data_IF_649899029076
#
_entry.id   IF_649899029076
#
_cell.length_a   1.000
_cell.length_b   1.000
_cell.length_c   1.000
_cell.angle_alpha   90.00
_cell.angle_beta   90.00
_cell.angle_gamma   90.00
#
_symmetry.space_group_name_H-M   'P 1'
#
loop_
_entity.id
_entity.type
_entity.pdbx_description
1 polymer ?
#
# COMPACT_ATOMS: atom_id res chain seq x y z
N UNK A 1 6.97 27.53 40.56
CA UNK A 1 8.43 26.70 39.73
C UNK A 1 7.82 25.35 39.93
N UNK A 2 8.07 24.98 38.50
CA UNK A 2 7.51 23.83 38.07
C UNK A 2 8.87 22.95 38.50
N UNK A 3 9.18 22.01 39.19
CA UNK A 3 10.38 21.22 39.62
C UNK A 3 11.27 20.87 38.63
N UNK A 4 12.34 21.07 39.11
CA UNK A 4 13.90 20.82 37.98
C UNK A 4 13.30 19.15 37.45
N UNK A 5 12.63 18.30 38.21
CA UNK A 5 12.93 17.13 37.99
C UNK A 5 11.75 16.98 36.95
N UNK A 6 11.01 17.73 36.82
CA UNK A 6 9.95 17.11 35.57
C UNK A 6 10.23 17.48 34.19
N UNK A 7 11.29 18.99 33.93
CA UNK A 7 11.67 18.71 32.74
C UNK A 7 12.97 17.91 32.85
N UNK A 8 13.45 17.09 33.53
CA UNK A 8 14.12 15.74 32.91
C UNK A 8 13.48 14.70 33.06
N UNK A 9 12.40 14.54 33.72
CA UNK A 9 11.63 13.42 33.04
C UNK A 9 11.01 13.63 31.59
N UNK A 10 10.74 14.79 31.35
CA UNK A 10 10.62 15.14 29.79
C UNK A 10 11.38 14.69 28.91
N UNK A 11 12.50 15.01 29.13
CA UNK A 11 13.64 15.11 28.32
C UNK A 11 14.12 13.33 28.77
N UNK A 12 14.12 12.55 29.12
CA UNK A 12 14.03 11.36 28.92
C UNK A 12 12.91 10.14 28.06
N UNK A 13 11.63 11.13 28.83
CA UNK A 13 10.50 10.77 27.45
C UNK A 13 10.71 11.14 26.31
N UNK A 14 11.21 12.43 25.77
CA UNK A 14 12.19 12.57 24.73
C UNK A 14 13.12 11.07 24.30
N UNK A 15 13.78 10.99 24.70
CA UNK A 15 15.03 10.07 24.05
C UNK A 15 14.11 8.95 24.57
N UNK A 16 13.54 8.28 24.99
CA UNK A 16 12.52 7.29 25.09
C UNK A 16 11.83 7.28 23.25
N UNK A 17 11.43 7.87 23.19
CA UNK A 17 10.65 8.48 22.23
C UNK A 17 11.40 8.54 20.06
N UNK A 18 12.80 8.82 20.77
CA UNK A 18 13.85 8.97 19.77
C UNK A 18 14.38 7.69 19.82
N UNK A 19 14.32 6.74 20.62
CA UNK A 19 15.03 5.45 20.62
C UNK A 19 13.87 4.45 20.09
N UNK A 20 12.62 4.30 20.42
CA UNK A 20 11.72 3.88 19.28
C UNK A 20 12.02 4.22 18.43
N UNK A 21 11.63 5.42 17.92
CA UNK A 21 11.58 5.92 16.15
C UNK A 21 13.37 5.06 15.57
N UNK A 22 14.58 5.37 16.50
CA UNK A 22 15.87 4.47 15.90
C UNK A 22 15.73 3.15 15.24
N UNK A 23 14.95 2.74 16.24
CA UNK A 23 14.90 1.41 16.27
C UNK A 23 13.35 0.49 15.05
N UNK A 24 13.04 1.87 14.84
CA UNK A 24 11.97 1.39 13.12
C UNK A 24 12.72 1.42 12.51
N UNK A 25 13.50 2.18 12.46
CA UNK A 25 14.49 3.11 11.25
C UNK A 25 15.65 1.46 11.19
N UNK A 26 16.79 1.27 12.02
CA UNK A 26 17.53 0.17 11.94
C UNK A 26 17.21 -1.04 11.56
N UNK A 27 16.29 -1.39 12.69
CA UNK A 27 15.32 -2.85 12.55
C UNK A 27 14.63 -3.26 11.39
N UNK A 28 13.15 -2.31 11.28
CA UNK A 28 12.52 -2.52 9.94
C UNK A 28 12.61 -1.83 8.36
N UNK A 29 12.84 -0.46 8.84
CA UNK A 29 12.86 0.21 7.33
C UNK A 29 14.27 0.41 6.97
N UNK A 30 15.62 -0.40 7.55
CA UNK A 30 17.27 -0.51 7.07
C UNK A 30 16.59 -1.59 5.96
N UNK A 31 15.91 -2.76 6.70
CA UNK A 31 15.40 -3.43 5.51
C UNK A 31 14.95 -3.49 3.90
N UNK A 32 13.97 -2.57 3.90
CA UNK A 32 13.52 -1.79 2.83
C UNK A 32 14.85 -1.30 2.20
N UNK A 33 15.58 -0.01 2.83
CA UNK A 33 16.77 0.30 1.99
C UNK A 33 17.65 -0.11 1.71
N UNK A 34 18.05 -1.69 2.02
CA UNK A 34 19.27 -2.27 1.79
C UNK A 34 18.76 -3.44 1.15
N UNK A 35 17.49 -4.11 0.82
CA UNK A 35 16.90 -4.78 0.36
C UNK A 35 17.95 -4.97 -1.43
N UNK A 36 18.22 -5.92 -1.70
CA UNK A 36 18.68 -6.31 -2.88
C UNK A 36 17.83 -7.37 -3.79
N UNK A 37 17.11 -7.50 -4.25
CA UNK A 37 16.16 -8.60 -5.09
C UNK A 37 17.12 -9.57 -5.47
N UNK A 38 16.78 -10.84 -5.05
CA UNK A 38 17.34 -12.05 -5.37
C UNK A 38 17.58 -12.27 -7.29
N UNK A 39 18.28 -12.74 -7.85
CA UNK A 39 18.35 -13.29 -8.78
C UNK A 39 17.80 -13.88 -9.33
N UNK A 40 17.24 -14.47 -9.70
CA UNK A 40 16.12 -15.26 -10.53
C UNK A 40 17.16 -16.45 -10.81
N UNK A 41 17.16 -17.74 -10.94
CA UNK A 41 17.80 -18.68 -11.07
C UNK A 41 16.83 -19.49 -12.45
N UNK A 42 15.60 -19.45 -12.43
CA UNK A 42 15.08 -19.67 -13.47
C UNK A 42 13.85 -19.01 -14.25
N UNK A 43 13.95 -19.03 -15.23
CA UNK A 43 13.29 -17.89 -16.51
C UNK A 43 11.74 -18.76 -16.50
N UNK A 44 11.66 -19.62 -15.67
CA UNK A 44 10.14 -20.04 -15.75
C UNK A 44 9.04 -18.95 -15.39
N UNK A 45 8.28 -18.75 -16.77
CA UNK A 45 7.17 -17.96 -16.67
C UNK A 45 5.55 -18.62 -16.66
N UNK A 46 5.11 -18.84 -15.36
CA UNK A 46 4.25 -19.84 -14.98
C UNK A 46 2.62 -18.59 -15.61
N UNK A 47 1.88 -19.33 -16.24
CA UNK A 47 0.78 -18.53 -16.66
C UNK A 47 -0.04 -17.99 -15.71
N UNK A 48 -0.60 -16.79 -15.62
CA UNK A 48 -0.73 -15.76 -14.92
C UNK A 48 -2.32 -15.02 -15.34
N UNK A 49 -3.58 -15.37 -14.17
CA UNK A 49 -4.64 -14.13 -14.46
C UNK A 49 -4.66 -12.94 -13.88
N UNK A 50 -4.80 -11.85 -14.71
CA UNK A 50 -4.72 -10.61 -13.61
C UNK A 50 -6.71 -10.45 -14.13
N UNK A 51 -7.06 -9.76 -13.01
CA UNK A 51 -8.07 -9.48 -12.39
C UNK A 51 -8.55 -8.01 -11.80
N UNK A 52 -9.09 -7.80 -12.54
CA UNK A 52 -9.30 -6.12 -12.60
C UNK A 52 -11.51 -5.98 -12.61
N UNK A 53 -11.28 -5.37 -11.06
CA UNK A 53 -13.30 -5.01 -11.31
C UNK A 53 -13.41 -3.19 -11.58
N UNK A 54 -14.32 -3.29 -12.29
CA UNK A 54 -14.82 -2.06 -12.37
C UNK A 54 -16.21 -1.85 -12.53
N UNK A 55 -16.43 -0.47 -11.75
CA UNK A 55 -18.08 -0.10 -11.85
C UNK A 55 -17.91 1.78 -11.94
N UNK A 56 -18.96 2.10 -13.30
CA UNK A 56 -18.83 2.68 -13.84
C UNK A 56 -17.16 3.84 -14.15
N UNK A 57 -16.54 2.60 -15.30
CA UNK A 57 -14.87 2.95 -15.15
C UNK A 57 -15.04 3.34 -16.86
N UNK A 58 -15.48 3.31 -17.45
CA UNK A 58 -15.57 3.53 -19.00
C UNK A 58 -13.80 4.11 -19.46
N UNK A 59 -13.81 5.61 -18.96
CA UNK A 59 -12.82 6.14 -19.50
C UNK A 59 -11.36 5.57 -18.96
N UNK A 60 -11.28 5.43 -17.74
CA UNK A 60 -10.61 4.20 -16.93
C UNK A 60 -9.89 2.80 -17.78
N UNK A 61 -11.22 1.85 -17.78
CA UNK A 61 -11.29 0.78 -19.26
C UNK A 61 -10.40 1.26 -20.70
N UNK A 62 -10.94 2.88 -21.04
CA UNK A 62 -10.11 3.27 -22.50
C UNK A 62 -8.68 3.28 -21.72
N UNK A 63 -8.79 3.93 -20.94
CA UNK A 63 -7.15 4.68 -21.04
C UNK A 63 -5.89 3.46 -20.24
N UNK A 64 -6.51 2.48 -19.32
CA UNK A 64 -5.29 1.63 -18.82
C UNK A 64 -4.90 0.66 -18.80
N UNK A 65 -6.59 -0.19 -19.23
CA UNK A 65 -6.21 -1.39 -19.87
C UNK A 65 -5.98 -2.04 -20.99
N UNK A 66 -5.11 -1.03 -21.86
CA UNK A 66 -4.46 -1.42 -23.13
C UNK A 66 -2.73 -1.73 -22.48
N UNK A 67 -2.60 -1.30 -21.45
CA UNK A 67 -1.08 -1.49 -20.65
C UNK A 67 -1.33 -2.84 -19.89
N UNK A 68 -2.49 -3.11 -19.65
CA UNK A 68 -2.65 -4.12 -19.06
C UNK A 68 -2.32 -5.59 -19.86
N UNK A 69 -3.08 -5.36 -20.79
CA UNK A 69 -3.07 -6.25 -22.21
C UNK A 69 -1.75 -6.54 -23.22
N UNK A 70 -0.88 -5.62 -23.15
CA UNK A 70 0.20 -5.36 -24.03
C UNK A 70 1.43 -5.76 -23.16
N UNK A 71 1.47 -6.56 -22.51
CA UNK A 71 2.30 -7.17 -21.83
C UNK A 71 3.31 -7.87 -22.42
N UNK A 72 4.79 -8.10 -22.03
CA UNK A 72 5.81 -8.69 -22.49
C UNK A 72 5.97 -9.60 -21.77
N UNK A 73 5.44 -10.47 -21.75
CA UNK A 73 5.02 -12.22 -21.21
C UNK A 73 5.15 -13.32 -21.99
N UNK A 74 6.20 -14.19 -22.09
CA UNK A 74 6.46 -15.32 -22.80
C UNK A 74 5.22 -16.39 -22.64
N UNK A 75 4.46 -16.39 -21.68
CA UNK A 75 3.72 -17.56 -20.81
C UNK A 75 2.41 -16.71 -21.45
N UNK A 76 1.32 -17.70 -20.65
CA UNK A 76 0.12 -17.15 -21.38
C UNK A 76 -0.17 -16.38 -20.36
N UNK A 77 -0.81 -14.92 -20.24
CA UNK A 77 -1.73 -14.32 -19.25
C UNK A 77 -2.88 -14.24 -20.16
N UNK A 78 -4.29 -14.03 -19.19
CA UNK A 78 -5.49 -13.67 -19.48
C UNK A 78 -5.89 -12.35 -18.42
N UNK A 79 -6.93 -11.72 -18.60
CA UNK A 79 -7.53 -10.61 -17.79
C UNK A 79 -8.83 -10.81 -17.82
N UNK A 80 -9.07 -11.19 -16.49
CA UNK A 80 -10.72 -11.62 -15.94
C UNK A 80 -10.87 -9.83 -15.68
N UNK A 81 -12.05 -9.48 -16.46
CA UNK A 81 -12.69 -7.99 -15.92
C UNK A 81 -13.88 -8.02 -15.74
N UNK A 82 -13.98 -7.96 -14.26
CA UNK A 82 -15.50 -7.55 -13.68
C UNK A 82 -16.43 -6.86 -13.60
N UNK A 83 -17.56 -6.29 -14.61
CA UNK A 83 -18.13 -5.47 -14.37
C UNK A 83 -18.75 -5.43 -13.73
N UNK A 84 -19.08 -4.45 -12.35
CA UNK A 84 -19.83 -4.67 -11.41
C UNK A 84 -20.88 -3.64 -11.33
N UNK A 85 -21.73 -3.92 -12.12
CA UNK A 85 -23.53 -3.66 -12.00
C UNK A 85 -22.98 -2.00 -12.63
N UNK A 86 -22.14 -2.01 -13.51
CA UNK A 86 -22.03 -0.35 -14.28
C UNK A 86 -23.55 -0.01 -15.03
N UNK A 87 -23.50 1.60 -15.29
CA UNK A 87 -24.52 2.33 -15.37
C UNK A 87 -23.94 2.73 -16.70
N UNK A 88 -22.70 3.40 -17.09
CA UNK A 88 -22.26 3.78 -17.94
C UNK A 88 -21.11 2.98 -18.85
N UNK A 89 -20.82 3.39 -20.23
CA UNK A 89 -20.69 2.98 -21.41
C UNK A 89 -19.31 1.96 -21.22
N UNK A 90 -19.33 1.28 -19.97
CA UNK A 90 -18.11 0.57 -19.77
C UNK A 90 -18.19 -1.06 -20.48
N UNK A 91 -19.61 -1.32 -20.25
CA UNK A 91 -19.61 -2.95 -20.98
C UNK A 91 -19.92 -2.88 -22.69
N UNK A 92 -20.33 -1.78 -23.11
CA UNK A 92 -19.75 -1.30 -24.72
C UNK A 92 -18.03 -1.67 -25.13
N UNK A 93 -17.90 -0.74 -23.93
CA UNK A 93 -16.39 -0.68 -24.36
C UNK A 93 -15.79 -2.00 -23.96
N UNK A 94 -15.73 -2.79 -23.28
CA UNK A 94 -15.46 -4.14 -23.24
C UNK A 94 -15.95 -5.13 -24.39
N UNK A 95 -16.79 -5.06 -24.58
CA UNK A 95 -16.98 -6.01 -25.93
C UNK A 95 -16.45 -5.48 -27.26
N UNK A 96 -16.54 -4.13 -27.27
CA UNK A 96 -15.60 -3.79 -28.74
C UNK A 96 -14.16 -4.21 -27.97
N UNK A 97 -13.29 -4.43 -27.21
CA UNK A 97 -12.06 -4.85 -26.69
C UNK A 97 -11.86 -6.32 -26.91
N UNK A 98 -12.97 -7.02 -26.49
CA UNK A 98 -13.17 -8.33 -26.79
C UNK A 98 -12.99 -8.90 -28.31
N UNK A 99 -13.33 -7.68 -29.28
CA UNK A 99 -13.04 -8.24 -30.28
C UNK A 99 -11.79 -8.19 -31.28
N UNK A 100 -10.76 -7.53 -30.61
CA UNK A 100 -9.20 -7.06 -30.91
C UNK A 100 -8.66 -8.43 -29.76
N UNK A 101 -8.79 -8.17 -28.36
CA UNK A 101 -7.91 -8.55 -27.73
C UNK A 101 -8.61 -10.27 -26.63
N UNK A 102 -8.17 -11.56 -27.45
CA UNK A 102 -9.09 -12.67 -26.95
C UNK A 102 -8.67 -13.30 -25.09
N UNK A 103 -7.79 -12.74 -24.79
CA UNK A 103 -7.33 -12.75 -23.74
C UNK A 103 -8.40 -12.62 -22.51
N UNK A 104 -9.42 -11.60 -23.21
CA UNK A 104 -10.30 -11.20 -22.34
C UNK A 104 -11.56 -11.78 -21.60
N UNK A 105 -11.43 -12.16 -20.70
CA UNK A 105 -12.86 -12.40 -19.52
C UNK A 105 -13.37 -11.73 -18.82
N UNK A 106 -14.36 -11.38 -19.82
CA UNK A 106 -15.49 -10.71 -18.84
C UNK A 106 -16.44 -11.60 -18.27
N UNK A 107 -16.65 -11.00 -16.94
CA UNK A 107 -17.76 -11.40 -16.05
C UNK A 107 -18.54 -10.08 -15.83
N UNK A 108 -19.83 -9.91 -16.28
CA UNK A 108 -21.01 -9.24 -15.70
C UNK A 108 -21.08 -9.69 -14.58
N UNK A 109 -21.70 -8.46 -14.05
CA UNK A 109 -22.58 -8.12 -12.75
C UNK A 109 -23.31 -7.65 -12.76
N UNK A 110 -24.89 -7.85 -12.81
CA UNK A 110 -26.15 -7.23 -13.01
C UNK A 110 -27.31 -6.99 -11.45
N UNK A 111 -26.34 -7.49 -10.53
CA UNK A 111 -27.26 -7.70 -9.13
C UNK A 111 -25.92 -6.92 -8.04
N UNK A 112 -26.59 -6.26 -7.41
CA UNK A 112 -25.29 -6.14 -6.08
C UNK A 112 -25.76 -6.81 -5.04
N UNK A 113 -24.58 -7.60 -4.66
CA UNK A 113 -24.71 -8.16 -3.42
C UNK A 113 -25.26 -8.30 -2.38
N UNK A 114 -25.95 -8.61 -1.79
CA UNK A 114 -26.42 -8.24 -0.46
C UNK A 114 -25.52 -8.92 0.66
N UNK A 115 -25.86 -7.44 1.63
CA UNK A 115 -25.19 -7.67 2.60
C UNK A 115 -23.32 -8.28 2.62
N UNK A 116 -22.77 -7.54 1.18
CA UNK A 116 -20.76 -7.88 0.93
C UNK A 116 -21.33 -6.19 0.44
N UNK A 117 -20.41 -5.61 1.05
CA UNK A 117 -20.09 -4.13 1.16
C UNK A 117 -18.82 -3.85 -0.04
N UNK A 118 -18.82 -3.11 -0.90
CA UNK A 118 -17.83 -2.61 -1.84
C UNK A 118 -16.94 -3.48 -2.49
N UNK A 119 -15.80 -3.84 -3.37
CA UNK A 119 -15.45 -4.47 -4.07
C UNK A 119 -15.22 -5.89 -4.14
N UNK A 120 -15.57 -6.42 -2.43
CA UNK A 120 -15.01 -7.65 -2.30
C UNK A 120 -16.14 -8.93 -2.64
N UNK A 121 -17.40 -8.28 -3.54
CA UNK A 121 -18.10 -9.56 -4.54
C UNK A 121 -17.21 -9.41 -5.66
N UNK A 122 -17.28 -8.66 -6.80
CA UNK A 122 -16.94 -8.46 -7.59
C UNK A 122 -15.25 -9.34 -7.39
N UNK A 123 -14.83 -8.74 -6.75
CA UNK A 123 -12.80 -9.21 -6.89
C UNK A 123 -13.07 -10.81 -6.48
N UNK A 124 -14.10 -11.02 -5.43
CA UNK A 124 -14.23 -12.69 -5.04
C UNK A 124 -14.74 -13.59 -6.26
N UNK A 125 -15.81 -12.94 -7.44
CA UNK A 125 -16.32 -13.66 -8.59
C UNK A 125 -15.03 -13.57 -9.90
N UNK A 126 -13.91 -12.41 -9.73
CA UNK A 126 -13.35 -12.35 -10.57
C UNK A 126 -12.01 -13.99 -10.43
N UNK A 127 -11.30 -13.67 -8.84
CA UNK A 127 -10.37 -14.30 -8.86
C UNK A 127 -11.10 -15.63 -8.86
N UNK A 128 -12.37 -16.26 -8.43
CA UNK A 128 -12.71 -17.63 -8.58
C UNK A 128 -12.67 -17.65 -9.95
N UNK A 129 -13.09 -17.34 -10.80
CA UNK A 129 -13.23 -17.68 -12.10
C UNK A 129 -12.27 -17.51 -12.84
N UNK A 130 -10.91 -17.49 -12.56
CA UNK A 130 -9.73 -16.78 -12.81
C UNK A 130 -8.96 -18.26 -12.98
N UNK A 131 -8.88 -19.15 -14.71
CA UNK A 131 -8.23 -20.25 -15.16
C UNK A 131 -6.97 -20.74 -14.54
N UNK A 132 -6.04 -19.42 -14.39
CA UNK A 132 -4.53 -19.88 -13.56
C UNK A 132 -4.54 -19.77 -12.02
N UNK A 133 -2.88 -20.06 -11.66
CA UNK A 133 -3.24 -20.32 -10.34
C UNK A 133 -2.56 -18.99 -9.78
N UNK A 134 -1.79 -18.33 -10.61
CA UNK A 134 -0.98 -17.48 -10.22
C UNK A 134 -1.96 -15.74 -10.56
N UNK A 135 -2.74 -15.35 -9.50
CA UNK A 135 -3.58 -14.41 -9.91
C UNK A 135 -2.84 -12.90 -9.27
N UNK A 136 -2.72 -11.93 -10.15
CA UNK A 136 -2.63 -10.49 -9.62
C UNK A 136 -3.34 -9.48 -9.90
N UNK A 137 -3.66 -8.90 -9.36
CA UNK A 137 -4.55 -7.50 -8.68
C UNK A 137 -4.56 -6.49 -8.92
N UNK A 138 -5.35 -5.83 -9.70
CA UNK A 138 -4.74 -4.16 -10.16
C UNK A 138 -6.23 -3.31 -9.98
N UNK A 139 -6.22 -2.26 -9.80
CA UNK A 139 -8.04 -1.71 -10.11
C UNK A 139 -7.33 -1.07 -11.80
N UNK A 140 -8.99 -0.53 -11.80
CA UNK A 140 -9.22 -0.16 -13.32
C UNK A 140 -8.66 1.28 -13.50
N UNK A 141 -8.73 1.91 -12.35
CA UNK A 141 -8.17 3.42 -12.53
C UNK A 141 -6.47 2.99 -12.49
N UNK A 142 -5.46 2.36 -12.38
CA UNK A 142 -4.33 2.08 -12.37
C UNK A 142 -3.95 1.35 -14.07
N UNK A 143 -2.79 1.91 -14.29
CA UNK A 143 -1.59 1.47 -15.45
C UNK A 143 -0.06 0.38 -14.93
N UNK A 144 0.18 -0.33 -15.48
CA UNK A 144 1.06 -1.08 -15.39
C UNK A 144 2.15 0.22 -15.46
N UNK A 145 3.58 0.18 -14.76
CA UNK A 145 4.52 1.62 -15.12
C UNK A 145 5.45 1.23 -16.63
N UNK A 146 5.67 -0.27 -17.08
CA UNK A 146 6.14 -1.07 -18.17
C UNK A 146 5.22 -1.95 -18.49
N UNK A 147 5.88 -2.37 -19.69
CA UNK A 147 5.20 -3.89 -20.62
C UNK A 147 5.66 -5.11 -19.77
N UNK A 148 7.03 -4.70 -18.56
CA UNK A 148 7.10 -6.60 -18.11
C UNK A 148 7.04 -6.45 -16.50
N UNK A 149 5.24 -6.24 -16.41
CA UNK A 149 5.04 -5.67 -15.05
C UNK A 149 4.61 -7.42 -14.42
N UNK A 150 3.77 -7.42 -15.71
CA UNK A 150 3.64 -9.67 -15.29
C UNK A 150 4.83 -10.28 -14.88
N UNK A 151 5.86 -10.16 -15.85
CA UNK A 151 7.10 -10.64 -15.65
C UNK A 151 7.46 -10.11 -14.17
N UNK A 152 7.80 -9.55 -14.22
CA UNK A 152 8.33 -8.60 -12.80
C UNK A 152 7.72 -9.15 -11.22
N UNK A 153 5.95 -9.13 -11.83
CA UNK A 153 5.14 -9.62 -10.38
C UNK A 153 5.37 -11.06 -10.40
N UNK A 154 6.06 -11.92 -11.31
CA UNK A 154 5.74 -13.00 -11.05
C UNK A 154 7.26 -13.79 -10.86
N UNK A 155 8.58 -12.82 -11.42
CA UNK A 155 9.48 -13.57 -10.94
C UNK A 155 9.88 -13.60 -9.46
N UNK A 156 9.01 -13.11 -8.49
CA UNK A 156 9.04 -12.60 -7.22
C UNK A 156 8.74 -14.42 -6.70
N UNK A 157 8.01 -14.92 -7.11
CA UNK A 157 7.06 -16.77 -6.49
C UNK A 157 8.72 -17.19 -7.00
N UNK A 158 9.04 -17.89 -5.92
CA UNK A 158 9.46 -19.02 -5.81
C UNK A 158 9.10 -20.28 -4.93
N UNK A 159 9.41 -21.35 -4.79
CA UNK A 159 8.72 -22.68 -4.29
C UNK A 159 7.92 -22.43 -3.09
N UNK A 160 7.99 -21.81 -2.18
CA UNK A 160 7.03 -21.55 -0.76
C UNK A 160 6.69 -19.70 -1.12
N UNK A 161 6.73 -18.56 -2.02
CA UNK A 161 5.94 -17.83 -2.07
C UNK A 161 4.19 -18.14 -2.68
N UNK A 162 3.64 -17.50 -1.80
CA UNK A 162 2.21 -17.73 -2.21
C UNK A 162 1.55 -16.11 -2.21
N UNK A 163 2.02 -15.22 -1.95
CA UNK A 163 1.70 -14.13 -2.28
C UNK A 163 2.85 -13.10 -2.27
N UNK A 164 2.90 -12.04 -3.38
CA UNK A 164 3.76 -10.99 -3.86
C UNK A 164 2.95 -9.63 -3.43
N UNK A 165 3.85 -8.91 -2.49
CA UNK A 165 3.40 -7.28 -2.77
C UNK A 165 4.07 -6.55 -3.60
N UNK A 166 3.53 -6.09 -4.05
CA UNK A 166 4.28 -4.38 -5.40
C UNK A 166 4.12 -3.55 -4.96
N UNK A 167 4.62 -2.17 -5.30
CA UNK A 167 4.55 -1.13 -4.96
C UNK A 167 3.28 -0.56 -5.89
N UNK A 168 2.48 0.04 -5.21
CA UNK A 168 1.11 1.23 -6.31
C UNK A 168 1.62 2.41 -6.45
N UNK A 169 2.05 2.89 -7.26
CA UNK A 169 2.81 4.12 -7.22
C UNK A 169 1.40 5.81 -7.77
N UNK A 170 1.43 6.46 -7.47
CA UNK A 170 0.94 7.85 -8.25
C UNK A 170 1.47 8.19 -9.58
N UNK A 171 1.09 8.98 -10.81
CA UNK A 171 1.84 9.78 -11.34
C UNK A 171 2.24 10.82 -10.88
N UNK A 172 3.78 11.33 -11.28
CA UNK A 172 4.40 12.55 -10.78
C UNK A 172 3.61 13.83 -11.69
N UNK A 173 2.89 14.43 -10.62
CA UNK A 173 2.17 15.61 -11.03
C UNK A 173 2.86 17.04 -10.43
N UNK A 174 2.88 18.25 -10.88
CA UNK A 174 2.73 19.47 -10.34
C UNK A 174 2.23 19.47 -9.27
N UNK A 175 3.08 20.56 -8.11
CA UNK A 175 1.96 20.84 -7.16
C UNK A 175 2.08 19.93 -5.86
N UNK A 176 2.18 20.49 -4.84
CA UNK A 176 1.97 20.28 -3.41
C UNK A 176 1.20 19.32 -2.72
N UNK A 177 0.51 19.15 -3.12
CA UNK A 177 -0.71 17.93 -3.04
C UNK A 177 -0.50 16.41 -3.56
N UNK A 178 -0.10 16.39 -5.19
CA UNK A 178 0.68 15.26 -5.18
C UNK A 178 1.88 14.85 -4.85
N UNK A 179 2.47 15.83 -4.28
CA UNK A 179 3.90 15.57 -3.14
C UNK A 179 3.32 14.97 -2.23
N UNK A 180 2.27 15.49 -1.52
CA UNK A 180 2.18 14.73 -0.15
C UNK A 180 1.07 13.65 -0.26
N UNK A 181 0.48 13.01 -1.55
CA UNK A 181 -0.37 12.07 -1.86
C UNK A 181 0.68 10.86 -1.74
N UNK A 182 1.87 11.27 -2.43
CA UNK A 182 3.20 10.53 -3.12
C UNK A 182 4.00 10.25 -1.66
N UNK A 183 4.24 10.99 -1.18
CA UNK A 183 4.96 10.55 0.29
C UNK A 183 4.70 9.69 0.97
N UNK A 184 3.40 9.88 1.53
CA UNK A 184 1.96 9.24 2.45
C UNK A 184 2.15 8.01 1.61
N UNK A 185 1.91 7.77 0.68
CA UNK A 185 1.86 6.31 -0.32
C UNK A 185 3.05 5.77 -0.35
N UNK A 186 4.39 6.12 -0.61
CA UNK A 186 5.40 6.19 -0.44
C UNK A 186 5.61 5.16 1.28
N UNK A 187 5.45 6.35 2.21
CA UNK A 187 5.65 6.11 3.88
C UNK A 187 4.47 4.88 4.28
N UNK A 188 3.45 4.63 3.70
CA UNK A 188 2.89 3.13 3.87
C UNK A 188 3.04 2.39 3.15
N UNK A 189 4.03 2.39 1.76
CA UNK A 189 5.24 1.36 1.28
C UNK A 189 6.17 1.22 1.82
N UNK A 190 6.62 1.82 2.50
CA UNK A 190 7.98 1.78 3.58
C UNK A 190 7.59 0.85 4.79
N UNK A 191 6.28 1.11 5.14
CA UNK A 191 5.81 0.28 6.70
C UNK A 191 5.61 -1.17 5.77
N UNK A 192 4.66 -1.71 4.91
CA UNK A 192 4.15 -2.93 5.17
C UNK A 192 5.53 -3.76 4.11
N UNK A 193 5.93 -3.03 3.60
CA UNK A 193 6.87 -3.83 2.86
C UNK A 193 8.58 -3.69 3.68
N UNK A 194 8.44 -3.34 4.79
CA UNK A 194 9.41 -3.42 5.51
C UNK A 194 8.94 -4.46 6.65
N UNK A 195 7.92 -4.21 7.11
CA UNK A 195 7.56 -5.25 7.59
C UNK A 195 7.39 -7.17 7.02
N UNK A 196 7.32 -6.99 6.40
CA UNK A 196 7.15 -8.26 5.34
C UNK A 196 8.36 -8.95 5.04
N UNK A 197 9.53 -7.74 5.01
CA UNK A 197 11.03 -8.09 5.17
C UNK A 197 10.90 -8.49 6.35
N UNK A 198 10.59 -8.49 7.37
CA UNK A 198 10.96 -8.60 8.64
C UNK A 198 10.23 -9.27 9.52
N UNK A 199 9.57 -10.39 8.72
CA UNK A 199 8.32 -11.28 9.16
C UNK A 199 7.46 -11.23 9.93
N UNK A 200 7.05 -9.96 9.76
CA UNK A 200 5.70 -9.72 9.99
C UNK A 200 4.56 -8.73 8.94
N UNK A 201 4.54 -9.24 8.07
CA UNK A 201 3.63 -8.67 6.97
C UNK A 201 2.11 -8.74 7.50
N UNK A 202 1.36 -7.41 7.17
CA UNK A 202 0.50 -6.43 7.75
C UNK A 202 -0.46 -6.75 6.59
N UNK A 203 0.03 -5.76 5.50
CA UNK A 203 -0.60 -5.31 4.58
C UNK A 203 -0.47 -5.41 3.08
N UNK A 204 -1.20 -5.56 1.95
CA UNK A 204 -0.94 -5.05 0.62
C UNK A 204 -1.84 -4.07 -0.05
N UNK A 205 -1.37 -3.79 -1.09
CA UNK A 205 -2.37 -2.58 -1.83
C UNK A 205 -2.67 -3.46 -3.11
N UNK A 206 -4.10 -3.59 -3.35
CA UNK A 206 -5.19 -4.29 -4.36
C UNK A 206 -4.86 -3.73 -5.41
N UNK A 207 -4.06 -2.20 -5.55
CA UNK A 207 -3.51 -1.76 -7.13
C UNK A 207 -2.25 -2.21 -7.50
N UNK A 208 -1.74 -3.14 -6.20
CA UNK A 208 -0.34 -3.99 -6.92
C UNK A 208 -0.08 -5.12 -6.09
N UNK A 209 -0.93 -5.79 -6.30
CA UNK A 209 -0.61 -7.37 -5.28
C UNK A 209 -1.08 -8.66 -5.99
N UNK A 210 -0.21 -9.82 -5.62
CA UNK A 210 -0.43 -10.60 -6.19
C UNK A 210 -0.59 -11.78 -4.75
N UNK A 211 -1.21 -12.72 -5.23
CA UNK A 211 -1.41 -13.95 -5.01
C UNK A 211 -1.79 -15.54 -5.76
N UNK A 212 -1.31 -16.75 -4.98
CA UNK A 212 -1.72 -17.78 -5.62
C UNK A 212 -3.26 -17.96 -5.37
N UNK A 213 -4.22 -18.29 -6.10
CA UNK A 213 -5.90 -18.75 -6.03
C UNK A 213 -5.93 -19.45 -5.05
N UNK A 214 -5.29 -20.49 -4.30
CA UNK A 214 -5.70 -21.72 -3.45
C UNK A 214 -5.46 -20.56 -1.98
N UNK A 215 -4.61 -20.35 -2.31
CA UNK A 215 -4.55 -18.99 -0.92
C UNK A 215 -5.82 -18.30 -0.54
N UNK A 216 -6.81 -17.77 -1.44
CA UNK A 216 -8.00 -17.37 -1.71
C UNK A 216 -9.31 -18.52 -1.37
N UNK A 217 -9.00 -19.49 -2.09
CA UNK A 217 -9.90 -20.72 -1.71
C UNK A 217 -10.10 -21.38 -0.54
N UNK A 218 -9.05 -21.65 0.05
CA UNK A 218 -8.89 -22.42 1.16
C UNK A 218 -8.74 -21.42 2.46
N UNK A 219 -8.61 -20.19 2.22
CA UNK A 219 -9.31 -19.26 3.54
C UNK A 219 -10.58 -19.04 3.75
N UNK A 220 -11.14 -19.18 2.78
CA UNK A 220 -12.63 -18.96 2.26
C UNK A 220 -12.88 -17.77 1.82
N UNK A 221 -11.48 -17.01 0.68
CA UNK A 221 -11.50 -15.39 0.32
C UNK A 221 -12.06 -14.37 1.51
N UNK A 222 -13.23 -13.64 1.10
CA UNK A 222 -13.33 -12.53 1.79
C UNK A 222 -14.33 -12.54 2.99
N UNK A 223 -15.26 -14.20 3.29
CA UNK A 223 -16.13 -14.29 3.68
C UNK A 223 -15.81 -13.83 5.47
N UNK A 224 -14.96 -13.90 6.02
CA UNK A 224 -14.66 -12.88 6.88
C UNK A 224 -14.98 -11.38 7.54
N UNK A 225 -14.82 -11.08 6.59
CA UNK A 225 -14.75 -9.63 6.23
C UNK A 225 -15.84 -9.16 5.31
N UNK A 226 -16.60 -9.70 4.81
CA UNK A 226 -17.60 -9.12 3.63
C UNK A 226 -18.37 -8.20 4.27
N UNK A 227 -18.84 -7.92 5.44
CA UNK A 227 -19.32 -6.64 6.54
C UNK A 227 -18.89 -5.14 6.33
N UNK A 228 -17.20 -5.62 6.07
CA UNK A 228 -16.22 -4.10 5.92
C UNK A 228 -16.69 -3.74 4.91
N UNK A 229 -16.68 -2.27 4.42
CA UNK A 229 -16.84 -1.51 3.61
C UNK A 229 -15.48 -1.47 2.92
N UNK A 230 -14.29 -1.17 3.56
CA UNK A 230 -12.80 -0.87 2.95
C UNK A 230 -12.32 -2.91 3.38
N UNK A 231 -11.10 -2.40 2.93
CA UNK A 231 -9.34 -3.48 3.51
C UNK A 231 -9.68 -5.00 2.83
N UNK A 232 -10.53 -4.97 1.50
CA UNK A 232 -10.17 -6.11 0.75
C UNK A 232 -8.90 -6.72 0.27
N UNK A 233 -7.95 -5.85 0.53
CA UNK A 233 -6.59 -5.99 0.34
C UNK A 233 -5.75 -6.06 1.32
N UNK A 234 -5.92 -5.31 2.31
CA UNK A 234 -5.01 -5.10 3.77
C UNK A 234 -5.49 -6.29 4.84
N UNK A 235 -6.63 -6.19 4.97
CA UNK A 235 -7.70 -7.80 6.12
C UNK A 235 -6.93 -9.06 5.69
N UNK A 236 -7.33 -9.13 3.92
CA UNK A 236 -6.96 -10.51 3.61
C UNK A 236 -5.33 -10.69 3.90
N UNK A 237 -4.68 -10.32 3.38
CA UNK A 237 -2.98 -10.08 3.66
C UNK A 237 -2.99 -10.24 5.06
N UNK A 238 -3.23 -9.19 5.95
CA UNK A 238 -3.33 -9.46 7.51
C UNK A 238 -3.64 -10.53 8.14
N UNK A 239 -4.44 -11.25 7.67
CA UNK A 239 -5.40 -12.62 8.00
C UNK A 239 -4.08 -13.77 7.66
N UNK A 240 -4.02 -14.02 5.96
CA UNK A 240 -3.08 -15.02 5.47
C UNK A 240 -1.79 -15.03 5.29
N UNK A 241 -0.87 -13.93 5.62
CA UNK A 241 0.68 -14.10 4.92
C UNK A 241 1.23 -13.77 6.51
N UNK A 242 2.42 -15.05 6.03
CA UNK A 242 2.96 -15.00 7.30
C UNK A 242 4.53 -14.74 6.57
N UNK A 243 5.65 -15.05 7.11
CA UNK A 243 7.04 -14.78 7.87
C UNK A 243 7.80 -15.80 5.87
N UNK A 244 6.98 -16.81 6.37
CA UNK A 244 7.48 -18.01 5.21
C UNK A 244 6.79 -18.02 3.38
N UNK A 245 5.61 -17.64 3.63
CA UNK A 245 4.84 -17.50 2.35
C UNK A 245 4.94 -16.23 1.87
N UNK A 246 5.45 -15.03 2.04
CA UNK A 246 5.12 -13.95 1.71
C UNK A 246 6.81 -13.04 0.53
N UNK A 247 6.33 -12.84 -0.76
CA UNK A 247 7.86 -11.94 -1.01
C UNK A 247 7.01 -10.57 -1.36
N UNK A 248 8.22 -9.53 -1.67
CA UNK A 248 7.75 -8.41 -2.11
C UNK A 248 8.97 -8.26 -3.50
N UNK A 249 8.07 -6.88 -4.61
CA UNK A 249 8.82 -6.81 -5.71
C UNK A 249 9.02 -5.00 -5.41
N UNK A 250 9.63 -4.58 -6.14
CA UNK A 250 10.14 -3.29 -5.58
C UNK A 250 10.65 -2.56 -7.17
N UNK A 251 11.36 -3.19 -7.80
CA UNK A 251 11.81 -2.61 -9.15
C UNK A 251 10.51 -1.99 -10.10
N UNK A 252 11.36 -0.70 -10.17
CA UNK A 252 10.23 0.02 -10.83
C UNK A 252 9.43 -0.08 -12.33
N UNK A 253 9.95 -1.34 -12.82
CA UNK A 253 9.00 -1.86 -14.04
C UNK A 253 7.92 -2.76 -13.03
N UNK A 254 7.93 -2.98 -12.27
CA UNK A 254 7.07 -4.26 -11.68
C UNK A 254 5.87 -2.80 -11.07
N UNK A 255 5.63 -1.63 -11.16
CA UNK A 255 4.97 -0.99 -10.06
C UNK A 255 3.61 -0.68 -10.87
N UNK A 256 2.31 -0.17 -10.32
CA UNK A 256 1.50 0.30 -11.19
C UNK A 256 0.94 1.75 -10.49
N UNK A 257 0.50 2.73 -11.79
CA UNK A 257 0.41 4.02 -11.45
C UNK A 257 -0.67 4.36 -11.74
N UNK A 258 -1.40 5.09 -10.56
CA UNK A 258 -3.07 5.47 -10.40
C UNK A 258 -2.80 7.16 -10.51
N UNK A 259 -4.15 7.48 -10.58
CA UNK A 259 -4.56 8.88 -10.93
C UNK A 259 -4.20 9.90 -9.70
N UNK A 260 -3.63 10.68 -8.74
CA UNK A 260 -4.08 11.09 -7.96
C UNK A 260 -4.82 11.71 -7.91
N UNK A 261 -5.65 12.45 -6.10
CA UNK A 261 -6.58 12.96 -6.07
C UNK A 261 -6.43 14.39 -6.45
N UNK A 262 -7.38 15.07 -7.16
CA UNK A 262 -7.31 16.38 -7.79
C UNK A 262 -7.40 17.92 -6.23
N UNK A 263 -8.03 17.28 -5.06
CA UNK A 263 -8.55 17.88 -4.10
C UNK A 263 -8.32 17.30 -2.74
N UNK A 264 -7.91 17.85 -1.90
CA UNK A 264 -7.48 17.75 -0.68
C UNK A 264 -8.48 16.98 0.46
N UNK A 265 -9.95 17.36 -0.22
CA UNK A 265 -11.16 16.80 0.64
C UNK A 265 -11.24 15.57 -0.26
N UNK A 266 -11.10 15.19 -0.91
CA UNK A 266 -11.29 13.81 -1.69
C UNK A 266 -10.06 12.74 -1.41
N UNK A 267 -8.74 13.52 -1.09
CA UNK A 267 -7.68 12.90 -0.81
C UNK A 267 -7.66 12.45 1.17
N UNK A 268 -8.11 13.09 1.67
CA UNK A 268 -8.87 13.25 2.85
C UNK A 268 -9.83 11.89 3.39
N UNK A 269 -10.85 12.28 2.05
CA UNK A 269 -12.02 11.00 2.41
C UNK A 269 -11.75 9.76 2.06
N UNK A 270 -10.89 9.56 1.06
CA UNK A 270 -9.94 8.33 0.84
C UNK A 270 -9.15 8.15 2.10
N UNK A 271 -8.44 8.45 2.67
CA UNK A 271 -7.92 8.60 3.71
C UNK A 271 -8.49 7.79 4.49
N UNK A 272 -9.88 8.98 5.53
CA UNK A 272 -10.44 8.43 6.56
C UNK A 272 -11.03 6.89 6.30
N UNK A 273 -11.45 6.38 5.03
CA UNK A 273 -11.64 5.00 4.60
C UNK A 273 -10.51 3.86 4.81
N UNK A 274 -9.36 4.32 4.75
CA UNK A 274 -8.22 3.47 4.83
C UNK A 274 -8.25 3.15 6.19
N UNK A 275 -8.02 4.54 6.97
CA UNK A 275 -8.12 4.57 8.49
C UNK A 275 -8.54 3.91 9.38
N UNK A 276 -10.00 3.86 9.04
CA UNK A 276 -10.72 2.73 9.42
C UNK A 276 -11.05 1.61 9.69
N UNK A 277 -10.07 1.15 8.71
CA UNK A 277 -9.96 -0.52 8.62
C UNK A 277 -9.13 -0.83 9.30
N UNK A 278 -8.13 -0.13 9.87
CA UNK A 278 -7.10 -0.61 10.72
C UNK A 278 -7.05 -1.01 12.52
N UNK A 279 -8.16 -1.34 12.78
CA UNK A 279 -9.00 -1.50 13.93
C UNK A 279 -9.36 -2.85 13.64
N UNK A 280 -9.48 -3.37 12.79
CA UNK A 280 -9.53 -5.01 12.20
C UNK A 280 -8.36 -5.74 11.70
N UNK A 281 -7.29 -4.87 11.97
CA UNK A 281 -5.70 -5.87 12.19
C UNK A 281 -5.60 -6.71 13.55
N UNK A 282 -4.70 -7.67 13.63
CA UNK A 282 -4.09 -8.35 14.63
C UNK A 282 -3.41 -7.72 15.69
N UNK A 283 -3.58 -7.93 16.74
CA UNK A 283 -3.14 -6.81 18.13
C UNK A 283 -1.35 -6.77 17.82
N UNK A 284 -0.93 -7.89 17.29
CA UNK A 284 0.29 -7.12 17.44
C UNK A 284 0.76 -6.06 16.01
N UNK A 285 0.05 -6.42 15.08
CA UNK A 285 0.23 -5.37 14.10
C UNK A 285 -0.61 -4.08 14.25
N UNK A 286 -1.42 -3.96 15.24
CA UNK A 286 -2.00 -2.81 15.76
C UNK A 286 -1.27 -2.24 16.54
N UNK A 287 -0.20 -2.85 17.63
CA UNK A 287 0.53 -2.57 18.53
C UNK A 287 1.44 -1.72 17.76
N UNK A 288 2.33 -2.36 17.11
CA UNK A 288 3.28 -1.47 16.22
C UNK A 288 3.30 -0.70 15.14
N UNK A 289 1.79 -0.57 14.45
CA UNK A 289 1.77 0.47 13.88
C UNK A 289 1.44 1.85 14.98
N UNK A 290 0.65 1.33 15.96
CA UNK A 290 0.54 2.32 17.03
C UNK A 290 1.55 2.86 17.45
N UNK A 291 1.99 1.91 18.04
CA UNK A 291 3.94 2.45 18.83
C UNK A 291 4.67 3.25 17.89
N UNK A 292 4.70 3.28 16.26
CA UNK A 292 5.10 3.93 15.48
C UNK A 292 4.51 5.24 15.20
N UNK A 293 3.60 5.39 15.26
CA UNK A 293 2.86 6.74 14.95
C UNK A 293 2.52 7.52 16.43
N UNK A 294 2.43 6.99 17.26
CA UNK A 294 2.59 7.23 18.78
C UNK A 294 4.02 8.15 18.95
N UNK A 295 4.90 7.43 18.43
CA UNK A 295 6.09 7.91 18.97
C UNK A 295 6.59 9.08 18.24
N UNK A 296 6.06 9.37 16.20
CA UNK A 296 6.04 10.13 15.65
C UNK A 296 5.27 11.43 16.06
N UNK A 297 4.34 11.23 16.46
CA UNK A 297 3.34 12.69 17.07
C UNK A 297 3.96 12.97 18.57
N UNK A 298 4.94 12.64 19.40
CA UNK A 298 5.51 13.41 20.42
C UNK A 298 6.65 13.56 20.46
N UNK A 299 7.54 12.96 19.13
CA UNK A 299 8.84 14.36 18.96
C UNK A 299 9.29 15.32 18.89
N UNK A 300 8.06 16.41 18.24
CA UNK A 300 8.25 17.41 17.97
C UNK A 300 7.97 17.97 19.47
N UNK A 301 6.45 17.77 20.22
CA UNK A 301 6.54 18.47 21.03
C UNK A 301 7.40 18.47 22.37
N UNK A 302 8.07 17.16 22.25
CA UNK A 302 8.82 16.95 23.02
C UNK A 302 10.57 17.34 22.79
N UNK A 303 10.90 17.25 21.77
CA UNK A 303 11.94 18.09 21.01
C UNK A 303 11.56 19.86 21.74
N UNK A 304 10.77 20.40 21.76
CA UNK A 304 10.45 21.92 22.17
C UNK A 304 10.78 22.22 22.98
N UNK A 305 10.10 21.56 24.49
CA UNK A 305 10.17 21.04 25.23
C UNK A 305 11.82 21.05 25.95
N UNK A 306 12.34 19.88 25.59
CA UNK A 306 13.72 19.95 25.87
C UNK A 306 14.29 20.92 25.51
N UNK A 307 14.28 21.62 24.49
CA UNK A 307 15.12 22.67 24.25
C UNK A 307 15.27 23.84 24.96
N UNK A 308 13.81 24.06 25.36
CA UNK A 308 13.40 25.52 26.19
C UNK A 308 13.75 25.02 27.69
N UNK A 309 13.34 24.38 27.98
CA UNK A 309 13.42 23.94 29.42
C UNK A 309 14.54 22.93 30.17
N UNK A 310 15.28 22.20 29.43
CA UNK A 310 16.52 21.46 29.59
C UNK A 310 17.81 21.49 29.75
N UNK A 311 18.47 21.21 28.23
CA UNK A 311 19.34 21.41 27.58
C UNK A 311 19.09 21.29 26.24
N UNK A 312 19.26 22.60 25.68
CA UNK A 312 18.78 22.79 24.04
C UNK A 312 19.88 21.57 23.40
N UNK A 313 21.50 21.92 23.58
CA UNK A 313 22.96 20.72 22.49
C UNK A 313 22.13 19.28 22.61
N UNK A 314 21.88 18.78 24.15
CA UNK A 314 21.83 17.66 24.09
C UNK A 314 20.52 17.06 23.51
N UNK A 315 19.26 18.03 23.37
CA UNK A 315 17.75 17.64 22.80
C UNK A 315 18.17 17.50 21.43
N UNK A 316 19.25 18.64 20.93
CA UNK A 316 20.01 18.75 19.60
C UNK A 316 20.48 17.48 18.70
N UNK A 317 21.79 16.98 19.50
CA UNK A 317 22.33 15.99 19.74
C UNK A 317 21.37 14.97 19.33
N UNK A 318 20.40 14.23 20.10
CA UNK A 318 20.01 13.08 20.52
C UNK A 318 18.90 13.19 19.20
N UNK A 319 17.90 14.29 18.47
CA UNK A 319 17.57 14.82 17.56
C UNK A 319 18.13 14.26 16.07
N UNK A 320 19.34 14.61 16.04
CA UNK A 320 20.16 15.06 15.16
C UNK A 320 20.99 13.17 15.04
N UNK A 321 20.84 12.62 15.47
CA UNK A 321 21.21 11.22 15.64
C UNK A 321 20.33 10.28 14.81
N UNK A 322 18.68 10.56 15.11
CA UNK A 322 17.47 9.98 14.65
C UNK A 322 17.35 10.35 13.62
N UNK A 323 17.83 11.77 13.45
CA UNK A 323 17.37 12.21 11.85
C UNK A 323 18.34 11.66 10.90
N UNK A 324 20.08 11.60 11.15
CA UNK A 324 20.59 11.16 10.21
C UNK A 324 20.13 9.87 9.88
N UNK A 325 19.66 9.21 10.80
CA UNK A 325 19.36 7.82 10.50
C UNK A 325 18.50 7.62 9.21
N UNK A 326 16.91 8.69 10.10
CA UNK A 326 16.14 8.34 8.98
C UNK A 326 16.38 9.03 7.61
N UNK A 327 17.44 9.90 7.18
CA UNK A 327 17.83 10.50 6.32
C UNK A 327 18.52 9.53 5.05
N UNK A 328 19.28 8.71 5.83
CA UNK A 328 19.89 7.69 5.11
C UNK A 328 19.06 6.57 4.39
N UNK A 329 18.11 6.73 5.81
CA UNK A 329 17.09 5.18 5.13
C UNK A 329 16.27 5.24 4.23
N UNK A 330 15.29 6.53 4.20
CA UNK A 330 14.71 7.41 3.25
C UNK A 330 14.72 7.69 1.91
N UNK A 331 15.82 7.66 2.27
CA UNK A 331 16.77 8.36 0.98
C UNK A 331 17.12 6.85 -0.32
N UNK A 332 17.73 6.25 0.25
CA UNK A 332 17.82 4.56 -0.19
C UNK A 332 16.41 4.40 -0.72
N UNK A 333 15.68 4.37 0.90
CA UNK A 333 14.04 3.28 -0.14
C UNK A 333 13.38 4.51 -1.10
N UNK A 334 13.44 5.60 -0.79
CA UNK A 334 12.70 6.46 -2.21
C UNK A 334 13.66 6.24 -3.13
N UNK A 335 14.88 5.93 -3.70
CA UNK A 335 15.68 5.61 -4.87
C UNK A 335 14.99 4.25 -5.33
N UNK A 336 14.52 3.29 -4.48
CA UNK A 336 14.09 2.29 -4.71
C UNK A 336 12.79 1.89 -5.09
N UNK A 337 11.49 3.24 -4.99
CA UNK A 337 10.50 2.66 -4.98
C UNK A 337 10.07 3.94 -6.09
N UNK A 338 11.44 4.44 -6.41
CA UNK A 338 11.07 5.33 -8.02
C UNK A 338 10.76 6.63 -7.38
N UNK A 339 11.25 6.77 -5.78
CA UNK A 339 10.36 8.68 -5.05
C UNK A 339 11.19 9.75 -5.08
N UNK A 340 12.20 9.11 -5.68
CA UNK A 340 14.21 10.29 -5.06
C UNK A 340 13.42 11.53 -5.15
N UNK A 341 12.75 12.10 -6.11
CA UNK A 341 12.26 13.57 -6.83
C UNK A 341 11.35 14.25 -5.20
N UNK A 342 11.05 13.13 -4.17
CA UNK A 342 10.42 14.01 -3.18
C UNK A 342 11.66 13.81 -1.52
N UNK A 343 12.72 13.65 -1.99
CA UNK A 343 13.98 13.53 -0.64
C UNK A 343 14.10 15.22 -0.94
N UNK A 344 14.51 16.01 -1.17
CA UNK A 344 14.35 17.53 -1.11
C UNK A 344 13.62 18.13 0.18
N UNK A 345 12.48 17.38 0.00
CA UNK A 345 11.46 18.01 1.06
C UNK A 345 11.37 16.57 2.07
N UNK A 346 12.32 16.32 2.50
CA UNK A 346 11.96 15.13 3.72
C UNK A 346 11.85 15.66 4.75
N UNK A 347 12.57 17.14 4.96
CA UNK A 347 12.32 17.62 6.60
C UNK A 347 10.33 18.11 6.79
N UNK A 348 10.39 19.02 5.51
CA UNK A 348 9.26 19.00 5.33
C UNK A 348 7.86 17.60 5.83
N UNK A 349 8.53 16.95 5.02
CA UNK A 349 7.31 15.73 4.94
C UNK A 349 7.26 15.23 6.50
N UNK A 350 8.40 15.36 7.40
CA UNK A 350 8.76 14.58 8.77
C UNK A 350 8.20 15.50 9.72
N UNK A 351 8.40 16.76 9.55
CA UNK A 351 7.46 17.62 10.33
C UNK A 351 5.48 17.61 9.72
N UNK A 352 5.37 17.84 8.86
CA UNK A 352 4.26 17.15 8.06
C UNK A 352 3.46 16.38 8.87
N UNK A 353 3.93 15.04 8.83
CA UNK A 353 3.60 14.07 9.63
C UNK A 353 2.70 14.53 10.87
N UNK A 354 3.22 15.27 11.44
CA UNK A 354 3.15 15.44 12.94
C UNK A 354 1.06 16.04 12.67
N UNK A 355 1.16 17.33 11.30
CA UNK A 355 0.25 17.23 11.23
C UNK A 355 -0.97 16.34 10.59
N UNK A 356 -0.62 15.77 10.12
CA UNK A 356 -1.34 14.81 8.97
C UNK A 356 -1.48 13.47 10.18
N UNK A 357 -1.34 13.32 11.17
CA UNK A 357 -2.01 12.60 11.89
C UNK A 357 -3.39 13.38 12.90
N UNK A 358 -2.76 14.54 13.24
CA UNK A 358 -4.03 15.63 13.52
C UNK A 358 -4.86 15.87 13.34
N UNK A 359 -4.57 15.55 11.35
CA UNK A 359 -6.12 15.78 10.34
C UNK A 359 -6.45 14.14 10.25
N UNK A 360 -5.52 13.30 10.19
CA UNK A 360 -6.26 11.50 10.52
C UNK A 360 -6.98 11.06 11.84
N UNK A 361 -6.63 12.04 12.56
CA UNK A 361 -7.29 11.27 13.95
C UNK A 361 -8.58 11.19 14.75
N UNK A 362 -9.55 11.75 13.60
CA UNK A 362 -10.87 11.76 13.70
C UNK A 362 -11.47 10.37 12.84
N UNK A 363 -10.78 9.31 12.43
CA UNK A 363 -10.93 8.76 11.75
C UNK A 363 -10.98 7.16 12.66
N UNK A 364 -10.04 7.74 13.55
CA UNK A 364 -9.90 6.68 14.88
C UNK A 364 -11.62 6.80 15.39
N UNK A 365 -12.51 7.57 15.58
CA UNK A 365 -13.59 8.05 16.12
C UNK A 365 -14.98 8.06 14.96
N UNK A 366 -14.46 8.12 13.72
CA UNK A 366 -15.43 7.90 12.93
C UNK A 366 -15.93 6.73 12.25
N UNK A 367 -17.16 5.85 11.77
CA UNK A 367 -17.61 5.17 11.36
C UNK A 367 -17.04 5.58 9.72
N UNK A 368 -17.04 3.83 8.84
CA UNK A 368 -16.85 4.04 7.52
C UNK A 368 -18.19 4.18 6.87
N UNK A 369 -17.99 5.41 5.78
CA UNK A 369 -18.89 5.51 4.81
C UNK A 369 -18.78 3.76 4.26
N UNK A 370 -20.74 3.88 3.96
CA UNK A 370 -20.99 2.58 3.46
C UNK A 370 -20.58 2.64 2.14
N UNK A 371 -20.22 3.71 1.12
CA UNK A 371 -20.06 3.74 -0.17
C UNK A 371 -18.63 3.52 -1.03
N UNK A 372 -18.62 3.16 -2.20
CA UNK A 372 -17.16 2.79 -2.97
C UNK A 372 -16.79 4.19 -3.20
N UNK A 373 -17.76 5.17 -3.54
CA UNK A 373 -17.08 6.28 -4.19
C UNK A 373 -16.52 7.69 -3.07
#
# INVERSE_FOLDING_TARGET
MIPPLLWTILFYAFCAVILIQVVYYLFFFRKLAFYVEPEKVDNMEHPVSVVVCARDEADNIMKNLPGILMQEYKSSHELVLVNDNSTDESRYLIDELRKTFKQINHIELTQEAKMISGKKFPLSMGIRSSKHEIVLLTDADCVPASEFWIQKMQDAYHDNTEIVLGYGAYHKKPGLLNKLIRFETFHTALQYLSYALAGKPYMGVGRNLSYKKDVFLRNKGFSSINQIPSGDDDLFINQVATADNIAIVIDPQAHTLSEPKRTWNEWMSQKYRHYTTAKYYKGSHKFLLGLYSFSLFWIYPLLIVSILFFNWWMALAVFGLRFIIQAIVLYKSMKKLNEADLWPWFLFFDIWMFFFFIFTLPAIWKAPRKNWD
#
